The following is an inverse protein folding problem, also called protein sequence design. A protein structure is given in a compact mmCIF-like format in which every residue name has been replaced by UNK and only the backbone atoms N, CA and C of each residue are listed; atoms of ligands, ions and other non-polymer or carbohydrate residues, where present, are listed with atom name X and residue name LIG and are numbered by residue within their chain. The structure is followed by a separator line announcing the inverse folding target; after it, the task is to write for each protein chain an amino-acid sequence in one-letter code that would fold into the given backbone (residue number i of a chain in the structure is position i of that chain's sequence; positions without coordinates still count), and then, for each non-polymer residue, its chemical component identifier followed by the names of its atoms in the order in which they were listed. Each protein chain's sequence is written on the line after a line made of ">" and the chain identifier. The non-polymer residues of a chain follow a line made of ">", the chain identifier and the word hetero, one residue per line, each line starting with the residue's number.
data_IF_823950624709
#
_entry.id   IF_823950624709
#
_cell.length_a   1.000
_cell.length_b   1.000
_cell.length_c   1.000
_cell.angle_alpha   90.00
_cell.angle_beta   90.00
_cell.angle_gamma   90.00
#
_symmetry.space_group_name_H-M   'P 1'
#
loop_
_entity.id
_entity.type
_entity.pdbx_description
1 polymer ?
#
# COMPACT_ATOMS: atom_id res chain seq x y z
N UNK A 1 -33.23 -71.64 -3.01
CA UNK A 1 -32.99 -70.68 -3.88
C UNK A 1 -32.98 -69.43 -3.60
N UNK A 2 -31.92 -69.20 -4.57
CA UNK A 2 -31.40 -67.67 -3.87
C UNK A 2 -32.14 -66.43 -4.23
N UNK A 3 -32.20 -65.75 -3.63
CA UNK A 3 -32.88 -64.20 -3.02
C UNK A 3 -32.11 -63.39 -3.54
N UNK A 4 -30.68 -63.42 -4.16
CA UNK A 4 -29.70 -62.50 -3.93
C UNK A 4 -29.63 -61.84 -4.70
N UNK A 5 -30.26 -62.08 -5.87
CA UNK A 5 -30.34 -60.90 -7.90
C UNK A 5 -30.84 -59.91 -7.65
N UNK A 6 -31.90 -59.30 -6.86
CA UNK A 6 -32.47 -58.47 -6.59
C UNK A 6 -31.82 -57.21 -6.26
N UNK A 7 -30.86 -57.48 -5.18
CA UNK A 7 -30.53 -56.72 -4.01
C UNK A 7 -29.10 -56.20 -5.04
N UNK A 8 -28.49 -57.22 -5.65
CA UNK A 8 -26.84 -56.40 -6.52
C UNK A 8 -27.91 -55.76 -7.52
N UNK A 9 -28.98 -55.71 -7.85
CA UNK A 9 -29.02 -54.80 -8.84
C UNK A 9 -29.69 -53.57 -8.60
N UNK A 10 -30.43 -53.17 -7.18
CA UNK A 10 -30.35 -52.38 -6.59
C UNK A 10 -29.68 -51.84 -6.16
N UNK A 11 -28.79 -52.18 -5.62
CA UNK A 11 -27.04 -51.57 -5.40
C UNK A 11 -26.26 -50.94 -6.69
N UNK A 12 -26.51 -51.97 -7.79
CA UNK A 12 -25.85 -51.28 -8.74
C UNK A 12 -26.49 -49.91 -9.45
N UNK A 13 -27.69 -50.09 -9.45
CA UNK A 13 -28.36 -48.76 -9.67
C UNK A 13 -28.06 -47.71 -8.75
N UNK A 14 -28.24 -47.70 -7.56
CA UNK A 14 -27.98 -46.72 -6.61
C UNK A 14 -26.44 -45.87 -6.96
N UNK A 15 -24.83 -46.92 -7.15
CA UNK A 15 -24.20 -46.55 -7.22
C UNK A 15 -24.25 -45.45 -8.99
N UNK A 16 -25.01 -45.70 -9.83
CA UNK A 16 -24.66 -45.51 -11.02
C UNK A 16 -25.56 -43.68 -11.16
N UNK A 17 -26.36 -43.80 -9.70
CA UNK A 17 -27.44 -42.71 -9.83
C UNK A 17 -26.55 -41.95 -8.88
N UNK A 18 -25.59 -42.58 -7.80
CA UNK A 18 -24.79 -42.06 -6.75
C UNK A 18 -23.69 -41.48 -6.92
N UNK A 19 -22.70 -41.31 -8.40
CA UNK A 19 -21.31 -40.92 -8.48
C UNK A 19 -21.61 -40.56 -10.24
N UNK A 20 -22.22 -38.98 -10.15
CA UNK A 20 -21.46 -37.89 -10.84
C UNK A 20 -19.81 -37.27 -10.03
N UNK A 21 -18.93 -38.11 -10.84
CA UNK A 21 -17.93 -37.12 -9.95
C UNK A 21 -17.29 -36.24 -10.37
N UNK A 22 -17.86 -36.12 -11.54
CA UNK A 22 -17.72 -34.13 -11.68
C UNK A 22 -18.77 -33.57 -11.27
N UNK A 23 -18.00 -32.37 -10.20
CA UNK A 23 -18.71 -31.19 -10.03
C UNK A 23 -19.32 -30.43 -10.83
N UNK A 24 -20.57 -30.41 -10.60
CA UNK A 24 -21.63 -29.69 -11.33
C UNK A 24 -20.36 -28.53 -12.08
N UNK A 25 -20.30 -28.50 -13.00
CA UNK A 25 -19.66 -27.69 -13.82
C UNK A 25 -18.98 -26.31 -12.82
N UNK A 26 -17.66 -26.25 -12.37
CA UNK A 26 -17.16 -24.78 -11.75
C UNK A 26 -18.01 -23.77 -12.95
N UNK A 27 -19.24 -23.44 -12.93
CA UNK A 27 -19.62 -22.57 -13.57
C UNK A 27 -19.36 -20.81 -13.51
N UNK A 28 -17.82 -20.78 -13.13
CA UNK A 28 -18.18 -19.35 -13.41
C UNK A 28 -18.26 -18.59 -14.39
N UNK A 29 -18.66 -17.75 -14.14
CA UNK A 29 -18.81 -16.55 -15.47
C UNK A 29 -17.55 -16.23 -16.59
N UNK A 30 -17.51 -16.42 -17.05
CA UNK A 30 -16.81 -15.67 -18.33
C UNK A 30 -16.31 -14.38 -18.50
N UNK A 31 -16.12 -13.71 -17.56
CA UNK A 31 -15.38 -12.41 -17.93
C UNK A 31 -14.31 -11.75 -18.24
N UNK A 32 -13.57 -11.08 -18.61
CA UNK A 32 -12.22 -10.73 -19.26
C UNK A 32 -11.44 -10.28 -17.90
N UNK A 33 -10.42 -10.65 -18.26
CA UNK A 33 -9.03 -10.51 -17.57
C UNK A 33 -8.80 -9.10 -17.41
N UNK A 34 -8.15 -8.07 -16.10
CA UNK A 34 -8.31 -7.40 -15.98
C UNK A 34 -7.61 -6.21 -17.02
N UNK A 35 -6.01 -6.74 -17.35
CA UNK A 35 -5.19 -6.30 -18.43
C UNK A 35 -5.96 -6.77 -19.40
N UNK A 36 -6.73 -7.22 -19.82
CA UNK A 36 -7.43 -6.85 -21.39
C UNK A 36 -8.40 -5.82 -21.22
N UNK A 37 -9.09 -6.00 -20.07
CA UNK A 37 -10.19 -4.51 -20.09
C UNK A 37 -9.53 -3.43 -20.10
N UNK A 38 -8.47 -2.85 -19.63
CA UNK A 38 -7.56 -2.22 -19.53
C UNK A 38 -6.97 -1.60 -20.88
N UNK A 39 -7.20 -2.89 -22.04
CA UNK A 39 -6.84 -2.08 -23.06
C UNK A 39 -7.92 -1.46 -24.09
N UNK A 40 -9.28 -1.56 -23.56
CA UNK A 40 -10.26 -1.17 -24.53
C UNK A 40 -10.62 0.26 -23.91
N UNK A 41 -9.84 1.21 -24.74
CA UNK A 41 -9.87 2.50 -24.78
C UNK A 41 -11.58 2.91 -24.71
N UNK A 42 -12.34 2.42 -25.10
CA UNK A 42 -14.06 2.58 -24.85
C UNK A 42 -14.49 3.07 -23.46
N UNK A 43 -13.91 2.47 -22.64
CA UNK A 43 -14.11 2.12 -20.89
C UNK A 43 -13.03 2.67 -20.14
N UNK A 44 -11.67 2.71 -20.83
CA UNK A 44 -10.66 2.92 -19.67
C UNK A 44 -9.80 4.17 -20.20
N UNK A 45 -9.25 5.30 -20.15
CA UNK A 45 -8.43 5.76 -20.15
C UNK A 45 -7.00 5.87 -18.85
N UNK A 46 -6.06 5.51 -19.61
CA UNK A 46 -4.90 5.00 -18.70
C UNK A 46 -4.10 6.64 -18.80
N UNK A 47 -3.97 6.72 -17.10
CA UNK A 47 -3.36 8.32 -16.64
C UNK A 47 -1.79 7.90 -16.47
N UNK A 48 -1.62 7.06 -15.47
CA UNK A 48 -0.34 6.37 -15.39
C UNK A 48 -0.06 5.18 -15.20
N UNK A 49 1.12 4.51 -15.85
CA UNK A 49 0.99 3.01 -15.30
C UNK A 49 2.30 2.90 -14.01
N UNK A 50 2.90 1.73 -13.76
CA UNK A 50 3.38 1.53 -12.58
C UNK A 50 5.11 1.74 -12.86
N UNK A 51 5.80 1.77 -13.81
CA UNK A 51 6.85 1.81 -14.46
C UNK A 51 7.43 2.95 -13.69
N UNK A 52 8.99 2.37 -13.14
CA UNK A 52 9.87 3.54 -11.80
C UNK A 52 9.00 3.82 -11.18
N UNK A 53 7.90 3.44 -10.61
CA UNK A 53 6.55 3.78 -9.75
C UNK A 53 7.07 2.30 -8.27
N UNK A 54 6.66 3.14 -7.31
CA UNK A 54 6.80 2.17 -5.66
C UNK A 54 4.91 2.22 -5.57
N UNK A 55 4.53 3.66 -5.92
CA UNK A 55 3.30 3.51 -5.55
C UNK A 55 2.76 4.86 -5.99
N UNK A 56 1.26 4.65 -6.54
CA UNK A 56 0.59 6.48 -6.61
C UNK A 56 -0.57 6.58 -5.84
N UNK A 57 -0.41 7.50 -5.39
CA UNK A 57 -1.01 8.05 -4.22
C UNK A 57 -1.59 9.49 -4.47
N UNK A 58 -3.22 9.40 -4.75
CA UNK A 58 -4.37 10.50 -4.92
C UNK A 58 -4.72 11.11 -3.81
N UNK A 59 -3.95 12.47 -3.84
CA UNK A 59 -4.30 13.73 -2.81
C UNK A 59 -5.60 14.14 -2.78
N UNK A 60 -6.00 14.51 -1.49
CA UNK A 60 -7.59 15.34 -1.19
C UNK A 60 -7.90 16.72 -2.15
N UNK A 61 -6.66 17.20 -3.23
CA UNK A 61 -7.03 17.93 -3.59
C UNK A 61 -7.09 17.92 -5.53
N UNK A 62 -7.54 16.57 -5.73
CA UNK A 62 -7.08 15.71 -7.01
C UNK A 62 -6.07 15.98 -7.51
N UNK A 63 -4.74 15.84 -7.14
CA UNK A 63 -3.50 15.88 -7.81
C UNK A 63 -3.20 14.10 -7.33
N UNK A 64 -2.11 14.00 -8.22
CA UNK A 64 -1.82 12.35 -8.23
C UNK A 64 0.42 12.42 -7.62
N UNK A 65 0.22 12.25 -6.58
CA UNK A 65 1.61 11.95 -5.99
C UNK A 65 1.69 10.49 -6.56
N UNK A 66 2.94 10.99 -7.74
CA UNK A 66 3.74 9.29 -8.00
C UNK A 66 5.11 9.26 -7.31
N UNK A 67 4.82 8.56 -6.75
CA UNK A 67 5.87 8.00 -5.54
C UNK A 67 7.37 6.94 -6.61
N UNK A 68 8.46 7.20 -7.02
CA UNK A 68 9.60 6.08 -7.59
C UNK A 68 9.78 5.23 -6.80
N UNK A 69 10.28 4.19 -7.57
CA UNK A 69 11.02 3.04 -6.72
C UNK A 69 12.04 2.91 -6.97
N UNK A 70 12.84 3.91 -7.08
CA UNK A 70 14.52 4.18 -7.16
C UNK A 70 14.94 5.57 -6.68
N UNK A 71 15.41 5.86 -6.00
CA UNK A 71 16.73 6.88 -5.51
C UNK A 71 17.08 8.09 -6.24
N UNK A 72 17.16 7.33 -7.21
CA UNK A 72 18.10 8.27 -8.69
C UNK A 72 16.80 8.77 -9.38
N UNK A 73 15.40 8.53 -9.38
CA UNK A 73 13.79 8.87 -9.91
C UNK A 73 13.34 9.76 -8.83
N UNK A 74 12.93 10.93 -9.23
CA UNK A 74 12.63 12.23 -8.81
C UNK A 74 10.62 11.81 -8.36
N UNK A 75 10.51 12.46 -7.34
CA UNK A 75 9.49 12.55 -7.50
C UNK A 75 8.63 13.78 -7.52
N UNK A 76 6.91 13.18 -8.38
CA UNK A 76 6.17 14.17 -8.84
C UNK A 76 5.42 14.25 -8.60
N UNK A 77 4.38 15.57 -8.74
CA UNK A 77 3.23 15.39 -8.91
C UNK A 77 2.23 16.03 -10.13
N UNK A 78 1.17 15.59 -10.32
CA UNK A 78 0.44 15.55 -11.46
C UNK A 78 -0.48 15.75 -11.27
N UNK A 79 -1.47 16.40 -12.66
CA UNK A 79 -3.47 16.28 -12.68
C UNK A 79 -3.38 15.12 -13.03
N UNK A 80 -5.06 14.99 -13.08
CA UNK A 80 -5.49 13.81 -13.93
C UNK A 80 -5.49 13.91 -15.34
N UNK A 81 -4.71 14.70 -15.83
CA UNK A 81 -4.25 15.02 -17.37
C UNK A 81 -2.63 15.18 -17.85
N UNK A 82 -2.55 14.55 -16.34
CA UNK A 82 -1.21 13.76 -16.38
C UNK A 82 -0.05 15.55 -16.65
N UNK A 83 -0.51 16.84 -16.43
CA UNK A 83 0.27 17.68 -16.34
C UNK A 83 1.11 17.64 -15.23
N UNK A 84 2.27 17.75 -15.55
CA UNK A 84 3.30 18.22 -14.34
C UNK A 84 3.12 19.49 -13.35
N UNK A 85 3.06 19.62 -12.07
CA UNK A 85 2.75 20.62 -11.05
C UNK A 85 3.87 20.65 -10.55
N UNK A 86 4.31 19.77 -9.49
CA UNK A 86 5.97 19.41 -8.70
C UNK A 86 6.53 18.10 -9.42
N UNK A 87 8.14 18.81 -9.03
CA UNK A 87 9.33 17.61 -8.78
C UNK A 87 10.05 18.04 -8.31
N UNK A 88 10.71 16.88 -7.45
CA UNK A 88 11.84 17.45 -6.79
C UNK A 88 13.00 15.70 -6.70
N UNK A 89 13.69 15.77 -6.78
CA UNK A 89 14.49 14.45 -6.01
C UNK A 89 14.71 14.50 -4.35
N UNK A 90 14.49 13.74 -3.99
CA UNK A 90 13.53 13.20 -2.48
C UNK A 90 15.24 12.37 -1.85
N UNK A 91 15.49 12.16 -1.00
CA UNK A 91 16.36 11.58 -0.02
C UNK A 91 15.94 10.67 0.95
N UNK A 92 15.96 9.18 0.59
CA UNK A 92 15.22 8.38 0.85
C UNK A 92 15.93 8.09 2.46
N UNK A 93 17.12 8.43 2.56
CA UNK A 93 17.21 8.40 4.24
C UNK A 93 16.73 9.71 5.24
N UNK A 94 15.93 10.19 4.51
CA UNK A 94 14.95 11.40 5.19
C UNK A 94 13.65 11.15 5.36
N UNK A 95 12.53 11.55 6.15
CA UNK A 95 11.55 11.45 6.18
C UNK A 95 11.13 12.33 5.10
N UNK A 96 10.05 11.67 4.14
CA UNK A 96 8.97 12.62 3.56
C UNK A 96 7.48 12.40 4.04
N UNK A 97 6.65 13.48 4.34
CA UNK A 97 5.71 14.09 4.85
C UNK A 97 4.78 14.78 4.06
N UNK A 98 3.70 14.44 3.99
CA UNK A 98 2.56 15.45 3.78
C UNK A 98 1.31 15.81 5.19
N UNK A 99 1.48 16.94 5.16
CA UNK A 99 0.52 17.25 6.41
C UNK A 99 -1.13 17.21 5.82
N UNK A 100 -1.90 17.69 7.04
CA UNK A 100 -3.29 17.39 6.66
C UNK A 100 -3.95 18.41 6.07
N UNK A 101 -2.78 19.92 5.54
CA UNK A 101 -3.22 20.75 4.82
C UNK A 101 -2.56 20.85 3.26
N UNK A 102 -1.80 19.71 2.91
CA UNK A 102 -0.86 19.73 2.01
C UNK A 102 0.06 19.42 2.20
N UNK A 103 0.87 20.64 3.00
CA UNK A 103 2.12 20.98 2.90
C UNK A 103 3.12 19.93 2.59
N UNK A 104 4.34 20.10 2.19
CA UNK A 104 5.23 18.29 1.90
C UNK A 104 6.52 19.54 2.29
N UNK A 105 7.44 17.83 3.32
CA UNK A 105 8.55 17.93 4.46
C UNK A 105 9.27 16.90 3.79
N UNK A 106 9.77 17.56 3.13
CA UNK A 106 11.46 16.51 2.56
C UNK A 106 12.88 17.01 2.76
N UNK A 107 13.89 16.35 2.48
CA UNK A 107 15.18 16.75 2.80
C UNK A 107 14.96 18.03 3.25
N UNK A 108 14.61 18.14 4.38
CA UNK A 108 15.07 19.25 5.91
C UNK A 108 13.89 20.75 5.37
N UNK A 109 13.19 20.50 4.23
CA UNK A 109 12.61 21.78 3.30
C UNK A 109 11.13 21.38 3.37
N UNK A 110 10.18 22.54 3.81
CA UNK A 110 8.91 22.50 3.57
C UNK A 110 8.18 23.40 2.56
N UNK A 111 7.62 22.71 1.68
CA UNK A 111 7.21 23.01 0.70
C UNK A 111 5.36 23.34 0.85
N UNK A 112 5.21 24.38 0.75
CA UNK A 112 4.15 25.49 1.09
C UNK A 112 2.66 25.18 0.04
N UNK A 113 1.84 24.36 0.40
CA UNK A 113 0.56 24.08 -0.34
C UNK A 113 -0.21 25.22 -0.76
N UNK A 114 -0.68 25.54 -2.30
CA UNK A 114 -0.90 24.32 -3.11
C UNK A 114 -0.08 24.22 -4.41
N UNK A 115 0.87 25.87 -4.55
CA UNK A 115 1.57 25.67 -5.42
C UNK A 115 2.86 25.04 -4.95
N UNK A 116 3.35 24.65 -4.05
CA UNK A 116 5.09 24.15 -3.69
C UNK A 116 6.15 25.44 -4.36
N UNK A 117 5.79 26.37 -4.52
CA UNK A 117 6.71 27.41 -5.02
C UNK A 117 7.57 27.84 -3.80
N UNK A 118 6.62 28.21 -2.58
CA UNK A 118 7.32 28.89 -1.65
C UNK A 118 7.94 27.64 -0.72
N UNK A 119 9.50 27.66 -0.38
CA UNK A 119 10.46 26.65 0.10
C UNK A 119 10.88 27.35 1.42
N UNK A 120 10.77 27.00 2.37
CA UNK A 120 11.66 27.37 3.69
C UNK A 120 12.24 26.32 4.37
N UNK A 121 13.53 26.65 4.89
CA UNK A 121 14.45 25.36 5.81
C UNK A 121 13.58 24.63 6.67
N UNK A 122 13.07 23.85 7.27
CA UNK A 122 12.36 23.12 8.11
C UNK A 122 12.69 22.24 9.05
N UNK A 123 12.60 22.31 10.31
CA UNK A 123 13.53 21.16 10.77
C UNK A 123 13.11 20.00 11.33
N UNK A 124 14.01 18.67 11.09
CA UNK A 124 13.59 17.44 11.12
C UNK A 124 14.44 16.65 12.02
N UNK A 125 13.66 16.24 13.33
CA UNK A 125 14.10 15.50 14.11
C UNK A 125 14.32 13.42 14.04
N UNK A 126 15.14 12.84 13.51
CA UNK A 126 14.82 11.50 13.40
C UNK A 126 14.98 10.71 14.90
N UNK A 127 14.50 10.79 15.94
CA UNK A 127 14.89 10.21 16.91
C UNK A 127 16.08 9.11 17.01
N UNK A 128 16.09 8.03 15.92
CA UNK A 128 16.82 6.99 15.47
C UNK A 128 18.39 7.18 15.04
N UNK A 129 18.44 8.41 14.22
CA UNK A 129 19.63 8.73 13.97
C UNK A 129 20.43 9.63 14.56
N UNK A 130 19.41 10.05 15.63
CA UNK A 130 20.26 11.25 16.58
C UNK A 130 20.84 10.31 18.11
N UNK A 131 20.08 9.30 18.46
CA UNK A 131 20.18 8.11 19.31
C UNK A 131 21.40 7.13 18.99
N UNK A 132 21.56 6.49 17.07
CA UNK A 132 23.02 6.07 16.57
C UNK A 132 24.15 6.79 16.76
N UNK A 133 23.61 7.92 16.28
CA UNK A 133 25.24 9.36 15.64
C UNK A 133 25.67 9.48 17.49
N UNK A 134 24.82 9.80 18.27
CA UNK A 134 25.39 9.78 19.71
C UNK A 134 25.66 8.31 20.44
N UNK A 135 25.36 7.31 20.11
CA UNK A 135 26.01 6.13 20.80
C UNK A 135 27.45 5.55 19.87
N UNK A 136 27.56 6.45 18.84
CA UNK A 136 29.02 6.08 18.16
C UNK A 136 29.86 7.53 18.56
N UNK A 137 29.50 8.07 19.73
CA UNK A 137 30.21 9.00 20.21
C UNK A 137 30.64 8.73 21.55
N UNK A 138 30.40 7.74 21.69
CA UNK A 138 30.50 7.01 23.01
C UNK A 138 31.48 5.82 23.22
N UNK A 139 32.29 5.14 21.85
CA UNK A 139 32.67 4.16 21.73
C UNK A 139 33.77 3.99 23.21
N UNK A 140 34.54 5.08 23.23
CA UNK A 140 35.72 5.08 25.12
C UNK A 140 35.37 4.66 25.91
N UNK A 141 33.11 4.16 26.19
CA UNK A 141 32.89 3.69 27.63
C UNK A 141 32.39 2.52 27.50
N UNK A 142 32.64 1.91 29.05
CA UNK A 142 31.99 0.06 29.23
C UNK A 142 30.82 0.47 29.10
N UNK A 143 30.16 -0.96 28.34
CA UNK A 143 28.68 -1.18 27.69
C UNK A 143 27.49 -0.63 28.43
N UNK A 144 28.12 -0.76 30.23
CA UNK A 144 26.46 -0.29 30.99
C UNK A 144 26.96 1.27 31.50
N UNK A 145 28.14 2.03 30.89
CA UNK A 145 28.20 3.37 31.57
C UNK A 145 27.66 4.18 29.50
N UNK A 146 28.28 3.50 28.81
CA UNK A 146 27.24 3.98 27.32
C UNK A 146 25.85 3.36 27.34
N UNK A 147 25.02 2.71 27.88
CA UNK A 147 23.73 2.52 27.86
C UNK A 147 23.06 3.90 28.98
N UNK A 148 23.59 3.86 29.99
CA UNK A 148 23.53 4.99 30.54
C UNK A 148 23.31 6.21 30.02
N UNK A 149 24.38 6.24 29.35
CA UNK A 149 24.54 7.84 28.83
C UNK A 149 23.58 7.97 27.33
N UNK A 150 23.52 6.22 26.70
CA UNK A 150 22.66 6.76 25.76
C UNK A 150 20.77 7.30 26.49
N UNK A 151 20.72 6.41 27.49
CA UNK A 151 19.06 6.61 28.44
C UNK A 151 19.16 7.98 28.58
N UNK A 152 19.71 8.59 29.39
CA UNK A 152 20.21 10.18 29.49
C UNK A 152 19.76 11.21 28.58
N UNK A 153 20.43 10.67 27.39
CA UNK A 153 20.55 11.20 25.70
C UNK A 153 18.95 11.22 25.58
N UNK A 154 18.66 10.29 25.49
CA UNK A 154 17.35 10.01 24.80
C UNK A 154 16.32 11.08 25.03
N UNK A 155 16.12 10.64 26.84
CA UNK A 155 14.93 11.39 27.65
C UNK A 155 15.13 12.83 27.10
N UNK A 156 16.51 13.51 27.18
CA UNK A 156 17.05 14.75 26.83
C UNK A 156 16.63 15.59 25.67
N UNK A 157 16.69 14.85 24.54
CA UNK A 157 16.28 14.50 23.23
C UNK A 157 14.72 14.53 23.11
N UNK A 158 13.45 14.01 23.79
CA UNK A 158 12.08 13.94 24.13
C UNK A 158 11.74 14.72 24.29
N UNK A 159 12.40 15.24 26.02
CA UNK A 159 11.44 16.22 26.51
C UNK A 159 10.56 17.62 25.70
N UNK A 160 11.89 18.51 24.91
CA UNK A 160 11.33 18.93 23.83
C UNK A 160 10.25 19.27 23.34
N UNK A 161 9.74 17.82 22.92
CA UNK A 161 8.16 17.41 22.43
C UNK A 161 7.62 16.65 23.11
N UNK A 162 7.90 16.43 24.48
CA UNK A 162 6.62 16.26 25.63
C UNK A 162 6.87 14.98 25.09
N UNK A 163 7.43 13.91 24.72
CA UNK A 163 7.80 12.38 24.67
C UNK A 163 8.59 12.04 25.41
N UNK A 164 8.49 10.52 26.10
CA UNK A 164 9.25 9.83 27.14
C UNK A 164 9.88 8.28 26.48
N UNK A 165 10.95 8.27 26.86
CA UNK A 165 10.88 6.48 26.23
C UNK A 165 10.09 5.28 26.11
N UNK A 166 10.78 4.92 25.18
CA UNK A 166 9.45 3.94 25.10
C UNK A 166 10.16 2.72 26.07
N UNK A 167 9.22 2.02 26.88
CA UNK A 167 9.70 1.04 27.57
C UNK A 167 10.01 -0.34 26.69
N UNK A 168 10.68 -1.18 27.43
CA UNK A 168 10.85 -2.02 26.83
C UNK A 168 9.66 -3.27 25.79
N UNK A 169 10.58 -2.87 24.09
CA UNK A 169 9.16 -3.53 22.71
C UNK A 169 8.76 -4.57 23.32
N UNK A 170 8.57 -5.49 23.96
CA UNK A 170 7.57 -6.43 24.00
C UNK A 170 6.00 -6.36 23.96
N UNK A 171 5.51 -5.49 24.63
CA UNK A 171 4.28 -5.50 24.56
C UNK A 171 3.54 -4.14 24.31
N UNK A 172 3.83 -2.87 23.84
CA UNK A 172 3.29 -1.63 23.49
C UNK A 172 4.25 -1.54 22.22
N UNK A 173 4.55 -1.63 21.48
CA UNK A 173 5.52 -0.99 20.25
C UNK A 173 4.33 0.30 19.45
N UNK A 174 2.93 -0.48 19.80
CA UNK A 174 1.89 0.77 18.76
C UNK A 174 2.13 2.15 19.33
N UNK A 175 2.36 2.38 20.79
CA UNK A 175 1.84 3.82 21.34
C UNK A 175 3.59 4.38 21.59
N UNK A 176 4.27 4.32 20.41
CA UNK A 176 5.38 4.51 20.80
C UNK A 176 6.17 5.15 19.48
N UNK A 177 4.89 4.75 18.18
CA UNK A 177 5.78 5.10 16.69
C UNK A 177 5.26 6.77 16.73
N UNK A 178 6.24 7.84 16.41
CA UNK A 178 5.69 9.46 16.12
C UNK A 178 6.24 9.60 14.90
N UNK A 179 5.37 10.20 13.91
CA UNK A 179 5.35 11.01 12.66
C UNK A 179 4.00 12.16 12.16
N UNK A 180 5.01 13.00 12.98
CA UNK A 180 3.98 14.48 13.27
C UNK A 180 4.48 15.76 13.34
N UNK A 181 4.15 16.59 13.06
CA UNK A 181 4.63 18.20 13.30
C UNK A 181 4.68 18.83 14.71
N UNK A 182 5.24 19.19 15.19
CA UNK A 182 5.36 19.69 16.62
C UNK A 182 6.32 20.39 17.14
N UNK A 183 5.85 21.62 17.54
CA UNK A 183 6.89 22.77 17.89
C UNK A 183 7.81 23.11 16.89
N UNK A 184 7.38 23.39 15.27
CA UNK A 184 7.79 23.80 14.63
C UNK A 184 9.17 22.82 13.89
N UNK A 185 9.08 21.66 14.40
CA UNK A 185 9.35 20.27 13.48
C UNK A 185 8.63 19.71 13.44
N UNK A 186 9.52 18.49 12.14
CA UNK A 186 8.95 17.55 11.61
C UNK A 186 9.90 16.03 12.92
N UNK A 187 8.97 15.41 13.79
CA UNK A 187 9.52 14.65 14.66
C UNK A 187 9.34 13.26 14.12
N UNK A 188 10.16 12.25 13.70
CA UNK A 188 10.09 11.20 13.54
C UNK A 188 10.49 10.08 14.72
N UNK A 189 9.93 9.11 15.24
CA UNK A 189 10.83 7.83 16.30
C UNK A 189 10.30 6.52 15.19
N UNK A 190 9.54 6.39 14.23
CA UNK A 190 9.18 4.74 13.82
C UNK A 190 10.19 4.78 12.62
N UNK A 191 10.35 3.42 11.98
CA UNK A 191 11.36 3.13 11.07
C UNK A 191 11.03 3.22 9.51
N UNK A 192 9.50 3.93 9.38
CA UNK A 192 9.01 4.06 8.22
C UNK A 192 9.06 5.64 7.89
N UNK A 193 9.62 6.19 7.12
CA UNK A 193 10.33 7.18 6.61
C UNK A 193 9.23 8.04 5.69
N UNK A 194 8.01 7.60 5.28
CA UNK A 194 7.43 8.04 4.49
C UNK A 194 5.63 8.24 5.02
N UNK A 195 5.25 9.07 5.29
CA UNK A 195 3.82 9.30 5.57
C UNK A 195 2.70 10.41 4.59
N UNK A 196 1.44 10.15 4.28
CA UNK A 196 0.66 10.86 3.52
C UNK A 196 -0.11 11.00 4.26
N UNK A 197 -0.65 12.49 4.98
CA UNK A 197 -2.38 12.48 5.61
C UNK A 197 -3.26 13.22 4.94
N UNK A 198 -2.35 13.61 3.79
CA UNK A 198 -3.39 14.50 2.45
C UNK A 198 -3.68 13.46 1.58
N UNK A 199 -3.93 12.16 2.14
CA UNK A 199 -4.18 10.85 0.87
C UNK A 199 -5.65 10.93 0.95
N UNK A 200 -6.36 10.57 -0.26
CA UNK A 200 -7.97 9.91 -0.57
C UNK A 200 -7.82 9.16 -0.40
N UNK A 201 -9.05 8.02 0.34
CA UNK A 201 -8.44 7.09 0.28
C UNK A 201 -9.54 6.02 -0.88
N UNK A 202 -8.84 5.25 -1.04
CA UNK A 202 -9.48 3.93 -2.47
C UNK A 202 -9.80 3.56 -1.92
N UNK A 203 -11.56 3.20 -2.31
CA UNK A 203 -12.44 1.90 -2.03
C UNK A 203 -12.60 0.64 -2.85
N UNK A 204 -12.41 -0.26 -2.13
CA UNK A 204 -13.19 -1.38 -2.35
C UNK A 204 -13.72 -2.06 -3.37
N UNK A 205 -13.52 -2.77 -4.41
CA UNK A 205 -14.12 -3.25 -5.56
C UNK A 205 -15.28 -4.09 -5.24
N UNK A 206 -16.48 -4.26 -5.41
CA UNK A 206 -17.41 -5.24 -4.67
C UNK A 206 -16.99 -6.54 -5.90
N UNK A 207 -17.25 -7.93 -4.61
CA UNK A 207 -16.54 -9.31 -5.56
C UNK A 207 -18.29 -9.63 -5.94
N UNK A 208 -18.38 -10.40 -7.06
CA UNK A 208 -19.63 -10.64 -7.48
C UNK A 208 -19.76 -12.10 -7.52
N UNK A 209 -18.65 -12.69 -7.28
CA UNK A 209 -18.79 -14.31 -7.26
C UNK A 209 -17.49 -14.77 -6.74
N UNK A 210 -17.18 -15.94 -6.19
CA UNK A 210 -16.46 -16.20 -5.28
C UNK A 210 -14.69 -16.77 -6.00
N UNK A 211 -14.15 -16.65 -4.90
CA UNK A 211 -12.54 -17.35 -5.71
C UNK A 211 -12.46 -17.93 -6.25
N UNK A 212 -11.55 -18.13 -7.24
CA UNK A 212 -11.24 -19.70 -7.62
C UNK A 212 -9.81 -19.91 -7.75
N UNK A 213 -9.46 -21.25 -7.48
CA UNK A 213 -8.13 -21.80 -7.14
C UNK A 213 -7.89 -22.22 -8.66
N UNK A 214 -6.95 -21.24 -9.52
CA UNK A 214 -6.36 -21.55 -10.61
C UNK A 214 -4.65 -22.46 -10.55
N UNK A 215 -4.59 -22.21 -10.00
CA UNK A 215 -3.06 -22.37 -9.78
C UNK A 215 -2.02 -22.35 -8.44
N UNK A 216 -1.01 -23.83 -8.41
CA UNK A 216 0.00 -23.27 -7.50
C UNK A 216 1.31 -23.21 -7.60
N UNK A 217 1.75 -21.61 -6.82
CA UNK A 217 2.86 -21.24 -7.26
C UNK A 217 3.90 -21.97 -6.40
N UNK A 218 5.06 -22.85 -7.15
CA UNK A 218 5.96 -23.75 -6.68
C UNK A 218 7.01 -22.78 -6.11
N UNK A 219 7.31 -21.98 -4.39
CA UNK A 219 8.19 -21.83 -4.16
C UNK A 219 8.69 -22.45 -2.83
N UNK A 220 9.51 -22.02 -2.23
CA UNK A 220 9.94 -22.70 -0.71
C UNK A 220 8.72 -23.35 -0.25
N UNK A 221 7.63 -21.99 -0.40
CA UNK A 221 5.87 -22.94 0.17
C UNK A 221 5.35 -23.00 -0.76
N UNK A 222 4.21 -23.65 -0.64
CA UNK A 222 3.64 -23.62 -2.38
C UNK A 222 2.74 -22.53 -1.98
N UNK A 223 2.44 -21.49 -2.93
CA UNK A 223 1.03 -20.48 -2.39
C UNK A 223 0.07 -20.73 -3.15
N UNK A 224 -0.88 -20.84 -3.59
CA UNK A 224 -2.12 -20.86 -4.10
C UNK A 224 -2.39 -19.24 -4.78
N UNK A 225 -2.80 -19.82 -5.89
CA UNK A 225 -3.21 -18.29 -6.71
C UNK A 225 -4.82 -18.55 -6.76
N UNK A 226 -5.85 -17.60 -6.86
CA UNK A 226 -6.43 -17.28 -6.76
C UNK A 226 -7.06 -16.64 -8.11
N UNK A 227 -8.38 -16.59 -8.96
CA UNK A 227 -9.03 -15.96 -9.61
C UNK A 227 -10.09 -14.83 -8.62
N UNK A 228 -10.27 -13.58 -8.58
CA UNK A 228 -11.08 -13.15 -8.03
C UNK A 228 -11.78 -11.92 -8.85
N UNK A 229 -13.05 -12.06 -8.83
CA UNK A 229 -14.51 -11.72 -9.83
C UNK A 229 -14.77 -10.09 -9.40
N UNK A 230 -14.45 -9.45 -9.92
CA UNK A 230 -15.00 -8.00 -9.52
C UNK A 230 -16.11 -7.42 -10.58
N UNK A 231 -16.60 -6.24 -9.79
CA UNK A 231 -17.73 -5.49 -10.35
C UNK A 231 -17.57 -4.10 -10.36
N UNK A 232 -17.70 -3.12 -11.36
CA UNK A 232 -17.86 -2.02 -11.14
C UNK A 232 -19.28 -1.68 -12.10
N UNK A 233 -20.24 -0.83 -11.15
CA UNK A 233 -21.54 -0.67 -12.21
C UNK A 233 -22.01 -1.96 -13.07
N UNK A 234 -21.56 -1.64 -14.66
CA UNK A 234 -21.95 -3.10 -15.17
C UNK A 234 -20.63 -3.71 -15.99
N UNK A 235 -19.33 -2.92 -15.55
CA UNK A 235 -18.38 -3.87 -16.27
C UNK A 235 -17.90 -5.23 -14.85
N UNK A 236 -18.09 -6.05 -15.16
CA UNK A 236 -17.66 -7.28 -14.60
C UNK A 236 -16.40 -8.04 -15.14
N UNK A 237 -14.92 -8.17 -14.37
CA UNK A 237 -13.69 -8.62 -14.79
C UNK A 237 -13.60 -9.75 -14.06
N UNK A 238 -11.85 -10.18 -14.44
CA UNK A 238 -11.68 -10.95 -13.33
C UNK A 238 -10.21 -10.67 -13.53
N UNK A 239 -9.47 -10.90 -12.36
CA UNK A 239 -7.70 -10.97 -11.87
C UNK A 239 -7.49 -11.90 -10.96
N UNK A 240 -6.03 -11.86 -11.01
CA UNK A 240 -5.44 -12.56 -9.94
C UNK A 240 -5.76 -11.70 -8.70
N UNK A 241 -5.75 -12.35 -7.00
CA UNK A 241 -6.38 -12.50 -6.21
C UNK A 241 -5.34 -11.14 -5.52
N UNK A 242 -4.25 -11.62 -5.61
CA UNK A 242 -3.08 -10.49 -5.28
C UNK A 242 -2.88 -9.38 -6.28
N UNK A 243 -3.78 -8.72 -7.18
CA UNK A 243 -3.87 -7.54 -8.34
C UNK A 243 -4.40 -6.59 -7.22
N UNK A 244 -5.80 -7.20 -6.57
CA UNK A 244 -6.21 -6.23 -5.49
C UNK A 244 -6.80 -4.99 -6.07
N UNK A 245 -7.40 -4.79 -7.53
CA UNK A 245 -7.74 -3.51 -7.71
C UNK A 245 -8.67 -2.52 -6.78
N UNK A 246 -8.91 -1.42 -6.98
CA UNK A 246 -9.47 -0.28 -5.97
C UNK A 246 -10.29 0.85 -6.93
N UNK A 247 -10.79 1.73 -6.20
CA UNK A 247 -12.23 2.27 -7.24
C UNK A 247 -11.25 3.56 -6.28
N UNK A 248 -11.13 4.81 -6.96
CA UNK A 248 -10.70 6.28 -6.18
C UNK A 248 -11.27 7.52 -7.02
N UNK A 249 -12.17 8.17 -6.55
CA UNK A 249 -12.37 9.77 -7.05
C UNK A 249 -11.63 11.20 -7.28
N UNK A 250 -11.66 11.28 -8.80
CA UNK A 250 -10.75 12.49 -8.65
C UNK A 250 -11.54 13.40 -9.75
N UNK A 251 -12.07 14.63 -8.94
CA UNK A 251 -13.24 15.52 -9.27
C UNK A 251 -14.59 14.82 -9.17
N UNK A 252 -14.76 14.82 -10.73
CA UNK A 252 -16.22 14.53 -10.92
C UNK A 252 -16.29 12.93 -11.51
N UNK A 253 -14.95 12.37 -11.63
CA UNK A 253 -15.13 11.20 -12.37
C UNK A 253 -13.95 10.11 -11.63
N UNK A 254 -14.88 8.57 -11.68
CA UNK A 254 -14.36 7.83 -10.81
C UNK A 254 -13.00 6.83 -11.62
N UNK A 255 -11.72 6.63 -10.91
CA UNK A 255 -10.50 5.71 -11.41
C UNK A 255 -10.71 4.32 -11.09
N UNK A 256 -9.92 3.78 -11.63
CA UNK A 256 -9.62 2.47 -11.14
C UNK A 256 -8.05 2.59 -10.96
N UNK A 257 -7.68 1.76 -9.63
CA UNK A 257 -6.46 2.02 -9.40
C UNK A 257 -5.72 0.48 -9.32
N UNK A 258 -4.75 0.30 -9.55
CA UNK A 258 -3.97 -1.48 -9.36
C UNK A 258 -2.51 -1.21 -8.92
N UNK A 259 -2.44 -1.95 -8.09
CA UNK A 259 -0.62 -1.78 -8.10
C UNK A 259 -0.16 -2.55 -9.34
N UNK A 260 -0.50 -3.59 -9.80
CA UNK A 260 -0.01 -3.95 -11.18
C UNK A 260 -0.12 -3.16 -12.35
N UNK A 261 -1.05 -2.40 -12.98
CA UNK A 261 -1.31 -1.45 -13.39
C UNK A 261 -1.36 -0.29 -13.21
N UNK A 262 -1.55 0.38 -12.57
CA UNK A 262 -1.82 1.65 -12.52
C UNK A 262 -2.94 2.43 -12.21
N UNK A 263 -2.94 3.52 -12.71
CA UNK A 263 -4.31 4.66 -12.13
C UNK A 263 -4.57 4.82 -13.79
N UNK A 264 -6.10 4.52 -13.90
CA UNK A 264 -6.96 4.28 -15.57
C UNK A 264 -8.30 5.27 -14.76
N UNK A 265 -8.78 6.15 -15.73
CA UNK A 265 -10.02 6.58 -15.51
C UNK A 265 -10.84 5.72 -16.17
N UNK A 266 -12.05 5.78 -15.57
CA UNK A 266 -13.19 5.14 -16.23
C UNK A 266 -14.03 5.66 -16.67
N UNK A 267 -14.69 5.80 -18.00
CA UNK A 267 -15.35 6.30 -19.01
C UNK A 267 -16.90 5.67 -19.12
#
# INVERSE_FOLDING_TARGET
>A
MNNKLPFLLYAYLLVLLGCNPFPKKDAHPEVPMINDLLKDKTKFRKVSDMTDLSEIIVLKDDRILLKPNKSEFEFKIIDATNKLIFNAQYDWKLPFYIDQQGNMYFNRKKYVYPSYANVQEFKTVVFRDSIENKLASFNDLSDSLRAVAVDKYEVNLLKPYGLVPCENALLKAENCDVFELKNNALIVRQSELFKIDFAKPKKDIPKFDKDVLIDWRNGRIATPVYLAYYQIDKLRFKCEDMTFPKTIGIGKKEYLYSPDFGLYEIL
#
